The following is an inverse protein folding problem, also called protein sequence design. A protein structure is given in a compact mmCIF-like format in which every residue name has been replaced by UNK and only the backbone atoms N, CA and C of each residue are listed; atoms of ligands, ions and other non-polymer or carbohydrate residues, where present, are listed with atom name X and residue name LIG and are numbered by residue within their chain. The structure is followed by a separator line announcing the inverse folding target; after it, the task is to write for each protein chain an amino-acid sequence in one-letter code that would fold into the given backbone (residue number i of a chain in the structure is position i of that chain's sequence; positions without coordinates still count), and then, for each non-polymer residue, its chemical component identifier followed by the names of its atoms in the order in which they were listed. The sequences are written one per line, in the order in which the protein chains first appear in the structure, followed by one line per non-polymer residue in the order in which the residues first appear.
data_IF_640976299448
#
_entry.id   IF_640976299448
#
_cell.length_a   1.000
_cell.length_b   1.000
_cell.length_c   1.000
_cell.angle_alpha   90.00
_cell.angle_beta   90.00
_cell.angle_gamma   90.00
#
_symmetry.space_group_name_H-M   'P 1'
#
loop_
_entity.id
_entity.type
_entity.pdbx_description
1 polymer ?
#
# COMPACT_ATOMS: atom_id res chain seq x y z
N UNK A 1 34.93 4.97 27.23
CA UNK A 1 33.74 5.60 27.12
C UNK A 1 32.53 4.85 27.45
N UNK A 2 31.69 4.89 28.51
CA UNK A 2 30.26 4.64 28.87
C UNK A 2 29.36 4.36 27.36
N UNK A 3 28.88 3.70 26.81
CA UNK A 3 28.30 3.26 25.67
C UNK A 3 26.61 3.99 26.15
N UNK A 4 26.31 5.69 25.51
CA UNK A 4 24.98 6.10 25.73
C UNK A 4 23.71 4.88 25.22
N UNK A 5 22.67 5.34 26.25
CA UNK A 5 21.76 4.03 26.05
C UNK A 5 21.01 5.02 24.55
N UNK A 6 20.92 3.21 24.04
CA UNK A 6 19.77 4.03 22.39
C UNK A 6 19.19 5.03 22.17
N UNK A 7 18.41 5.33 23.21
CA UNK A 7 17.24 6.55 23.55
C UNK A 7 17.86 7.76 23.32
N UNK A 8 19.11 7.73 23.77
CA UNK A 8 19.51 9.57 24.16
C UNK A 8 20.67 9.38 22.74
N UNK A 9 20.72 8.39 21.82
CA UNK A 9 21.65 8.20 20.26
C UNK A 9 20.94 9.70 19.66
N UNK A 10 21.85 10.36 19.31
CA UNK A 10 21.18 10.95 17.60
C UNK A 10 21.66 10.41 16.37
N UNK A 11 21.39 10.68 15.47
CA UNK A 11 21.44 10.30 14.05
C UNK A 11 22.62 10.77 13.28
N UNK A 12 23.69 11.22 14.32
CA UNK A 12 25.32 11.18 13.88
C UNK A 12 26.32 9.87 14.93
N UNK A 13 25.28 9.51 15.71
CA UNK A 13 25.74 7.99 16.67
C UNK A 13 25.10 6.42 16.06
N UNK A 14 25.18 6.57 14.35
CA UNK A 14 24.73 5.31 14.20
C UNK A 14 26.11 5.08 13.31
N UNK A 15 25.97 3.37 13.82
CA UNK A 15 26.92 3.00 13.17
C UNK A 15 27.10 2.77 11.65
N UNK A 16 28.61 2.30 11.16
CA UNK A 16 28.63 2.26 9.54
C UNK A 16 27.22 1.16 8.69
N UNK A 17 26.99 0.23 9.67
CA UNK A 17 26.36 -0.72 9.28
C UNK A 17 24.92 -0.49 9.94
N UNK A 18 24.66 0.47 10.61
CA UNK A 18 23.23 0.57 11.14
C UNK A 18 22.74 1.51 9.70
N UNK A 19 23.78 2.63 9.28
CA UNK A 19 23.79 3.66 7.93
C UNK A 19 23.53 2.65 6.66
N UNK A 20 24.53 1.74 6.61
CA UNK A 20 24.05 1.37 5.29
C UNK A 20 22.73 0.17 5.05
N UNK A 21 22.82 -0.12 6.49
CA UNK A 21 21.14 -0.89 6.29
C UNK A 21 19.91 0.24 6.03
N UNK A 22 20.22 1.31 6.47
CA UNK A 22 19.32 2.10 6.02
C UNK A 22 19.29 2.57 4.48
N UNK A 23 20.21 3.39 3.77
CA UNK A 23 20.66 3.36 2.97
C UNK A 23 19.94 2.54 2.17
N UNK A 24 20.51 1.16 1.96
CA UNK A 24 20.22 0.10 1.37
C UNK A 24 18.73 -0.36 0.99
N UNK A 25 18.14 -0.14 2.50
CA UNK A 25 16.40 -0.21 2.42
C UNK A 25 15.68 0.79 1.97
N UNK A 26 16.03 2.02 2.06
CA UNK A 26 15.38 2.95 1.44
C UNK A 26 15.57 2.76 0.32
N UNK A 27 16.85 3.00 -0.66
CA UNK A 27 17.39 3.30 -1.84
C UNK A 27 16.26 2.16 -2.78
N UNK A 28 16.21 0.58 -1.75
CA UNK A 28 15.10 -0.36 -3.06
C UNK A 28 14.22 -0.84 -1.86
N UNK A 29 13.43 0.75 -1.74
CA UNK A 29 11.95 0.38 -0.66
C UNK A 29 10.95 -0.55 -1.43
N UNK A 30 10.62 -1.63 -1.17
CA UNK A 30 9.25 -2.20 -1.95
C UNK A 30 10.09 -3.81 -2.55
N UNK A 31 10.85 -3.27 -3.26
CA UNK A 31 11.71 -4.25 -3.88
C UNK A 31 12.57 -5.23 -3.31
N UNK A 32 13.41 -4.78 -1.95
CA UNK A 32 13.67 -5.92 -1.31
C UNK A 32 13.10 -6.02 0.49
N UNK A 33 13.22 -7.19 1.05
CA UNK A 33 12.85 -7.35 2.44
C UNK A 33 13.76 -6.54 3.25
N UNK A 34 13.87 -6.19 4.43
CA UNK A 34 14.52 -5.50 5.23
C UNK A 34 15.52 -6.75 6.04
N UNK A 35 14.94 -7.94 5.72
CA UNK A 35 16.13 -9.35 6.17
C UNK A 35 17.49 -8.83 4.93
N UNK A 36 16.94 -9.19 4.06
CA UNK A 36 17.94 -8.67 2.78
C UNK A 36 18.49 -7.86 2.81
N UNK A 37 18.46 -6.94 3.24
CA UNK A 37 19.22 -5.00 3.40
C UNK A 37 19.64 -5.39 4.52
N UNK A 38 19.64 -5.93 6.06
CA UNK A 38 19.75 -6.68 6.93
C UNK A 38 21.17 -6.99 6.40
N UNK A 39 21.59 -8.75 5.26
CA UNK A 39 22.36 -8.66 4.51
C UNK A 39 23.70 -8.61 4.03
N UNK A 40 22.63 -7.50 2.95
CA UNK A 40 23.95 -6.89 2.07
C UNK A 40 24.42 -5.88 3.05
N UNK A 41 24.22 -5.13 4.37
CA UNK A 41 25.24 -4.56 5.08
C UNK A 41 25.78 -5.38 6.10
N UNK A 42 25.81 -6.38 5.74
CA UNK A 42 27.12 -7.21 6.32
C UNK A 42 26.88 -7.62 8.20
N UNK A 43 25.00 -7.67 7.70
CA UNK A 43 24.83 -9.08 9.36
C UNK A 43 25.02 -9.62 9.23
N UNK A 44 25.66 -10.49 10.26
CA UNK A 44 25.72 -11.93 10.12
C UNK A 44 25.22 -12.86 11.15
N UNK A 45 24.69 -13.64 11.62
CA UNK A 45 24.38 -14.80 12.84
C UNK A 45 24.86 -15.69 12.47
N UNK A 46 25.29 -16.69 13.22
CA UNK A 46 25.85 -18.43 13.15
C UNK A 46 24.19 -18.78 12.94
N UNK A 47 22.86 -18.19 13.71
CA UNK A 47 21.71 -18.63 12.90
C UNK A 47 20.78 -18.52 12.02
N UNK A 48 20.48 -19.18 11.33
CA UNK A 48 19.68 -18.73 9.77
C UNK A 48 18.90 -17.59 10.53
N UNK A 49 17.91 -17.44 11.47
CA UNK A 49 17.20 -16.42 11.92
C UNK A 49 17.74 -14.86 12.05
N UNK A 50 19.22 -14.99 12.77
CA UNK A 50 19.62 -13.64 13.00
C UNK A 50 19.13 -12.73 12.32
N UNK A 51 19.75 -12.83 10.99
CA UNK A 51 19.38 -11.31 10.32
C UNK A 51 17.90 -10.97 10.25
N UNK A 52 17.09 -11.52 10.04
CA UNK A 52 15.65 -11.49 10.98
C UNK A 52 15.50 -11.04 11.79
N UNK A 53 15.78 -11.16 12.89
CA UNK A 53 15.81 -10.54 14.04
C UNK A 53 16.66 -9.58 14.21
N UNK A 54 17.45 -9.37 13.95
CA UNK A 54 18.43 -8.20 13.19
C UNK A 54 17.70 -6.87 12.82
N UNK A 55 17.50 -7.22 11.64
CA UNK A 55 16.62 -6.69 10.81
C UNK A 55 15.08 -5.64 11.63
N UNK A 56 14.51 -6.72 12.45
CA UNK A 56 13.41 -6.34 13.42
C UNK A 56 13.84 -5.89 14.29
N UNK A 57 14.69 -6.29 15.15
CA UNK A 57 15.30 -5.17 16.43
C UNK A 57 15.94 -3.85 15.79
N UNK A 58 16.48 -3.27 14.62
CA UNK A 58 16.96 -2.46 13.77
C UNK A 58 15.75 -1.18 13.69
N UNK A 59 14.70 -1.74 13.00
CA UNK A 59 13.30 -1.23 12.64
C UNK A 59 12.42 -0.43 13.51
N UNK A 60 12.76 -1.32 14.75
CA UNK A 60 11.94 -1.37 16.38
C UNK A 60 12.25 -0.04 16.78
N UNK A 61 11.29 1.43 17.02
CA UNK A 61 11.48 2.59 17.37
C UNK A 61 11.92 2.58 19.36
N UNK A 62 11.45 1.56 19.94
CA UNK A 62 11.88 1.34 21.37
C UNK A 62 13.07 0.72 21.18
N UNK A 63 14.13 0.10 20.47
CA UNK A 63 15.09 -0.29 20.62
C UNK A 63 16.31 0.65 20.30
N UNK A 64 16.01 0.82 18.84
CA UNK A 64 17.16 1.70 18.08
C UNK A 64 15.84 3.09 17.48
N UNK A 65 15.56 4.26 18.38
CA UNK A 65 14.87 4.86 17.72
C UNK A 65 16.07 5.48 16.88
N UNK A 66 17.31 5.66 17.42
CA UNK A 66 17.97 6.65 16.14
C UNK A 66 18.29 5.97 15.15
N UNK A 67 18.18 4.62 14.73
CA UNK A 67 18.00 4.06 13.45
C UNK A 67 16.44 4.30 12.60
N UNK A 68 15.67 4.23 13.26
CA UNK A 68 14.15 4.92 12.91
C UNK A 68 14.18 6.27 12.62
N UNK A 69 15.11 6.78 13.23
CA UNK A 69 15.09 8.27 12.93
C UNK A 69 16.10 9.01 11.67
N UNK A 70 17.09 7.82 11.46
CA UNK A 70 17.26 8.06 10.52
C UNK A 70 16.80 7.79 8.88
N UNK A 71 15.91 6.36 9.43
CA UNK A 71 15.69 5.42 8.05
C UNK A 71 14.63 6.82 7.95
N UNK A 72 13.36 7.32 8.58
CA UNK A 72 12.58 8.37 8.58
C UNK A 72 13.10 9.82 7.61
N UNK A 73 14.38 10.38 7.52
CA UNK A 73 15.12 10.96 7.45
C UNK A 73 15.52 10.67 5.77
N UNK A 74 15.76 9.54 5.55
CA UNK A 74 16.08 9.03 4.74
C UNK A 74 15.06 8.84 3.50
N UNK A 75 14.00 7.93 3.96
CA UNK A 75 12.43 7.95 2.92
C UNK A 75 11.87 9.07 2.94
N UNK A 76 11.75 10.22 3.95
CA UNK A 76 11.40 11.92 3.28
C UNK A 76 12.57 12.40 2.01
N UNK A 77 13.37 12.33 2.41
CA UNK A 77 14.64 12.66 1.31
C UNK A 77 13.92 11.65 -0.16
N UNK A 78 13.68 10.34 -0.05
CA UNK A 78 13.70 9.78 -0.91
C UNK A 78 12.12 10.46 -1.95
N UNK A 79 11.10 10.45 -1.33
CA UNK A 79 9.99 10.60 -1.27
C UNK A 79 10.23 12.38 -1.64
N UNK A 80 10.58 13.35 -1.37
CA UNK A 80 10.91 14.65 -1.91
C UNK A 80 11.60 15.01 -3.33
N UNK A 81 11.97 14.03 -4.30
CA UNK A 81 12.55 13.67 -5.15
C UNK A 81 11.59 13.26 -5.95
N UNK A 82 9.98 12.78 -5.10
CA UNK A 82 9.06 12.72 -6.40
C UNK A 82 8.01 13.42 -6.54
N UNK A 83 7.98 14.09 -5.01
CA UNK A 83 7.00 15.24 -4.92
C UNK A 83 7.21 16.43 -4.80
N UNK A 84 8.70 16.97 -4.83
CA UNK A 84 8.94 18.39 -4.20
C UNK A 84 9.13 18.65 -5.78
N UNK A 85 9.31 18.55 -6.53
CA UNK A 85 9.01 19.08 -8.32
C UNK A 85 8.13 18.99 -8.97
N UNK A 86 7.16 20.01 -9.11
CA UNK A 86 6.39 19.62 -10.16
C UNK A 86 6.42 20.09 -11.16
N UNK A 87 7.20 20.83 -11.39
CA UNK A 87 8.18 21.37 -12.74
C UNK A 87 9.30 20.30 -13.57
N UNK A 88 9.52 19.50 -12.93
CA UNK A 88 10.65 18.88 -13.03
C UNK A 88 9.60 17.40 -13.65
N UNK A 89 7.93 16.93 -13.12
CA UNK A 89 7.33 16.26 -13.42
C UNK A 89 6.70 16.56 -14.79
N UNK A 90 6.22 17.77 -14.78
CA UNK A 90 5.54 18.33 -16.02
C UNK A 90 6.75 18.28 -17.34
N UNK A 91 7.98 18.99 -17.12
CA UNK A 91 9.37 18.58 -18.24
C UNK A 91 9.29 17.08 -18.62
N UNK A 92 9.76 16.08 -17.62
CA UNK A 92 9.46 15.38 -17.92
C UNK A 92 8.30 14.49 -18.84
N UNK A 93 7.07 14.90 -18.92
CA UNK A 93 6.11 14.36 -19.74
C UNK A 93 6.16 15.32 -21.00
N UNK A 94 6.55 16.86 -20.64
CA UNK A 94 6.59 17.27 -22.40
C UNK A 94 7.90 16.73 -23.35
N UNK A 95 9.23 15.68 -22.62
CA UNK A 95 9.96 15.48 -23.09
C UNK A 95 9.13 14.21 -24.06
N UNK A 96 8.64 13.46 -23.15
CA UNK A 96 7.96 11.94 -23.39
C UNK A 96 7.05 12.16 -24.84
N UNK A 97 5.79 13.37 -24.34
CA UNK A 97 5.15 13.60 -25.46
C UNK A 97 6.29 14.25 -26.76
N UNK A 98 7.18 14.68 -26.56
CA UNK A 98 7.83 15.37 -28.12
C UNK A 98 8.65 13.87 -28.43
N UNK A 99 9.12 12.88 -27.34
CA UNK A 99 9.94 11.93 -27.90
C UNK A 99 9.18 11.05 -28.90
N UNK A 100 7.27 10.63 -28.04
CA UNK A 100 7.11 10.02 -29.01
C UNK A 100 6.03 10.48 -30.27
N UNK A 101 5.70 12.22 -30.42
CA UNK A 101 5.24 12.60 -32.06
C UNK A 101 6.62 12.11 -32.79
N UNK A 102 7.98 12.38 -32.45
CA UNK A 102 9.17 12.09 -33.18
C UNK A 102 8.89 11.04 -33.57
N UNK A 103 8.50 9.79 -32.80
CA UNK A 103 8.51 8.53 -33.21
C UNK A 103 7.07 7.74 -33.57
N UNK A 104 6.23 9.03 -34.43
CA UNK A 104 4.73 9.30 -34.69
C UNK A 104 3.63 7.92 -34.10
N UNK A 105 4.17 8.04 -32.58
CA UNK A 105 3.04 7.58 -31.53
C UNK A 105 2.31 7.98 -31.13
N UNK A 106 1.15 8.96 -31.52
CA UNK A 106 0.07 10.09 -31.31
C UNK A 106 -0.25 9.76 -30.13
N UNK A 107 -0.46 8.32 -29.80
CA UNK A 107 -1.81 7.91 -28.57
C UNK A 107 -0.68 8.08 -27.57
N UNK A 108 0.56 7.82 -27.59
CA UNK A 108 1.36 7.49 -26.45
C UNK A 108 1.55 9.35 -25.92
N UNK A 109 1.59 10.18 -26.77
CA UNK A 109 2.25 11.86 -26.76
C UNK A 109 0.67 12.29 -25.97
N UNK A 110 -0.46 11.85 -26.40
CA UNK A 110 -1.83 12.48 -25.64
C UNK A 110 -1.71 11.77 -24.38
N UNK A 111 -1.46 10.61 -24.24
CA UNK A 111 -1.31 10.16 -23.19
C UNK A 111 -0.79 10.87 -21.89
N UNK A 112 0.24 11.25 -22.25
CA UNK A 112 1.26 12.27 -21.54
C UNK A 112 0.67 13.10 -21.36
N UNK A 113 0.40 14.34 -22.24
CA UNK A 113 -0.50 15.67 -21.69
C UNK A 113 -1.80 15.47 -20.98
N UNK A 114 -2.36 14.41 -21.22
CA UNK A 114 -3.71 14.08 -20.41
C UNK A 114 -3.19 13.98 -18.78
N UNK A 115 -2.34 12.84 -18.69
CA UNK A 115 -1.51 12.73 -17.45
C UNK A 115 -0.64 13.98 -16.93
N UNK A 116 0.01 15.43 -17.31
CA UNK A 116 0.02 16.22 -17.50
C UNK A 116 -1.18 17.39 -16.84
N UNK A 117 -1.62 17.50 -17.45
CA UNK A 117 -3.32 18.07 -17.13
C UNK A 117 -3.52 17.86 -15.81
N UNK A 118 -3.84 16.40 -15.57
CA UNK A 118 -4.34 16.02 -14.09
C UNK A 118 -3.45 16.09 -13.17
N UNK A 119 -2.31 16.27 -13.02
CA UNK A 119 -1.34 16.81 -12.17
C UNK A 119 -1.58 17.99 -12.10
N UNK A 120 -1.90 18.97 -13.10
CA UNK A 120 -2.46 20.73 -12.99
C UNK A 120 -3.49 20.63 -12.32
N UNK A 121 -4.37 19.54 -12.40
CA UNK A 121 -5.85 19.53 -11.93
C UNK A 121 -6.61 19.62 -13.01
N UNK A 122 -6.37 20.47 -13.92
CA UNK A 122 -7.21 20.11 -15.32
C UNK A 122 -8.31 19.13 -15.64
N UNK A 123 -8.21 17.87 -15.10
CA UNK A 123 -8.98 17.17 -15.13
C UNK A 123 -9.43 16.59 -13.71
N UNK A 124 -10.38 16.85 -13.80
CA UNK A 124 -11.28 15.94 -11.96
C UNK A 124 -11.94 14.63 -12.90
N UNK A 125 -11.93 13.93 -11.95
CA UNK A 125 -12.79 12.56 -11.98
C UNK A 125 -13.67 12.37 -11.04
N UNK A 126 -15.06 12.94 -11.51
CA UNK A 126 -16.08 12.72 -10.16
C UNK A 126 -16.71 11.95 -10.72
N UNK A 127 -16.10 10.70 -9.67
CA UNK A 127 -16.99 9.50 -9.50
C UNK A 127 -18.25 9.20 -8.19
N UNK A 128 -19.34 8.90 -8.52
CA UNK A 128 -20.41 9.14 -8.18
C UNK A 128 -20.65 7.87 -7.65
N UNK A 129 -20.77 7.51 -6.34
CA UNK A 129 -21.18 6.02 -5.80
C UNK A 129 -22.35 5.92 -5.44
N UNK A 130 -23.71 6.06 -6.22
CA UNK A 130 -24.81 5.95 -5.55
C UNK A 130 -25.33 4.99 -4.69
N UNK A 131 -25.17 5.19 -3.32
CA UNK A 131 -25.85 4.08 -2.55
C UNK A 131 -27.25 4.31 -2.56
N UNK A 132 -28.13 3.16 -3.63
CA UNK A 132 -29.34 3.72 -3.00
C UNK A 132 -29.85 2.35 -2.33
N UNK A 133 -30.56 3.46 -1.28
CA UNK A 133 -31.29 2.32 -0.02
C UNK A 133 -32.56 1.82 -0.97
N UNK A 134 -33.47 0.99 -0.03
CA UNK A 134 -34.93 0.63 -0.73
C UNK A 134 -35.97 1.62 -1.49
N UNK A 135 -35.37 3.00 -0.05
CA UNK A 135 -36.40 4.36 -0.81
C UNK A 135 -36.00 4.45 -2.52
N UNK A 136 -34.75 4.48 -2.95
CA UNK A 136 -34.46 4.77 -4.46
C UNK A 136 -34.90 3.69 -5.76
N UNK A 137 -34.92 2.95 -5.17
CA UNK A 137 -35.13 1.68 -6.17
C UNK A 137 -36.88 1.52 -7.04
N UNK A 138 -36.63 1.68 -8.41
CA UNK A 138 -37.40 1.45 -8.86
C UNK A 138 -38.59 0.05 -8.61
N UNK A 139 -40.02 0.29 -8.75
CA UNK A 139 -40.85 -1.33 -8.45
C UNK A 139 -40.33 -2.49 -9.65
N UNK A 140 -39.58 -1.95 -10.38
CA UNK A 140 -38.95 -3.62 -11.76
C UNK A 140 -37.42 -3.75 -10.73
N UNK A 141 -36.98 -2.77 -10.16
CA UNK A 141 -35.28 -2.86 -9.23
C UNK A 141 -35.84 -4.09 -7.88
N UNK A 142 -37.07 -3.35 -7.06
CA UNK A 142 -37.35 -4.20 -6.21
C UNK A 142 -37.43 -5.50 -6.19
N UNK A 143 -38.49 -5.75 -7.32
CA UNK A 143 -39.12 -7.13 -7.75
C UNK A 143 -37.64 -7.81 -7.74
N UNK A 144 -36.63 -7.17 -9.09
CA UNK A 144 -35.78 -8.41 -9.20
C UNK A 144 -34.90 -8.38 -7.94
N UNK A 145 -34.77 -8.04 -6.81
CA UNK A 145 -34.03 -8.27 -5.99
C UNK A 145 -34.73 -8.80 -4.91
N UNK A 146 -36.15 -8.42 -4.80
CA UNK A 146 -37.43 -9.41 -3.65
C UNK A 146 -36.79 -10.83 -4.39
N UNK A 147 -36.72 -11.62 -5.83
CA UNK A 147 -36.93 -12.72 -6.59
C UNK A 147 -34.87 -13.14 -6.25
N UNK A 148 -34.65 -12.37 -6.21
CA UNK A 148 -33.02 -12.79 -6.04
C UNK A 148 -32.95 -13.50 -4.80
N UNK A 149 -33.26 -12.80 -3.63
CA UNK A 149 -33.46 -13.15 -2.69
C UNK A 149 -34.29 -14.30 -1.88
N UNK A 150 -35.30 -14.24 -2.33
CA UNK A 150 -36.49 -15.84 -2.50
C UNK A 150 -35.52 -17.48 -3.36
N UNK A 151 -35.29 -16.79 -4.24
CA UNK A 151 -34.22 -18.23 -4.61
C UNK A 151 -33.12 -18.40 -3.58
N UNK A 152 -32.62 -17.38 -3.48
CA UNK A 152 -31.34 -17.94 -2.25
C UNK A 152 -32.04 -18.37 -1.18
N UNK A 153 -32.92 -17.85 -0.52
CA UNK A 153 -33.89 -18.52 0.64
C UNK A 153 -34.31 -19.59 0.11
N UNK A 154 -34.60 -20.21 -0.83
CA UNK A 154 -34.91 -21.40 -1.40
C UNK A 154 -34.10 -22.18 -1.40
N UNK A 155 -32.90 -22.03 -1.47
CA UNK A 155 -31.99 -22.89 -1.34
C UNK A 155 -31.20 -23.61 -0.46
N UNK A 156 -31.85 -22.89 0.92
CA UNK A 156 -31.70 -23.29 2.25
C UNK A 156 -32.74 -24.00 3.15
N UNK A 157 -33.49 -24.65 2.15
CA UNK A 157 -34.73 -25.27 2.66
C UNK A 157 -34.34 -26.86 3.53
N UNK A 158 -33.57 -27.05 4.11
CA UNK A 158 -33.47 -27.91 5.58
C UNK A 158 -34.82 -27.94 6.57
N UNK A 159 -35.92 -27.97 5.98
CA UNK A 159 -37.01 -27.35 6.80
C UNK A 159 -37.57 -29.09 7.44
N UNK A 160 -36.67 -29.01 8.41
CA UNK A 160 -37.62 -30.07 9.34
C UNK A 160 -38.90 -30.07 9.76
N UNK A 161 -39.69 -30.84 9.10
CA UNK A 161 -40.91 -31.23 9.29
C UNK A 161 -41.21 -32.23 10.21
N UNK A 162 -42.10 -31.05 11.74
CA UNK A 162 -41.96 -31.85 12.70
C UNK A 162 -43.85 -31.73 12.65
N UNK A 163 -44.14 -32.58 12.21
CA UNK A 163 -45.99 -32.68 12.63
C UNK A 163 -46.21 -34.12 13.57
N UNK A 164 -46.50 -33.83 14.85
CA UNK A 164 -46.91 -34.43 15.77
C UNK A 164 -47.59 -35.79 15.57
N UNK A 165 -47.29 -37.23 16.25
CA UNK A 165 -48.00 -38.05 16.02
C UNK A 165 -48.67 -38.10 17.39
N UNK A 166 -50.32 -38.14 17.05
CA UNK A 166 -50.85 -38.35 18.27
C UNK A 166 -51.02 -39.95 18.82
N UNK A 167 -50.54 -39.87 19.87
CA UNK A 167 -50.83 -41.03 20.72
C UNK A 167 -52.26 -41.51 21.57
N UNK A 168 -52.93 -42.74 20.71
CA UNK A 168 -53.54 -42.80 21.53
C UNK A 168 -54.01 -43.73 22.78
N UNK A 169 -54.63 -43.44 23.52
CA UNK A 169 -54.91 -43.61 24.89
C UNK A 169 -55.79 -44.49 25.00
N UNK A 170 -55.78 -45.98 25.76
CA UNK A 170 -56.89 -46.89 26.23
C UNK A 170 -58.15 -46.08 26.43
#
# INVERSE_FOLDING_TARGET
MAKRKNTLKSVNELTLKQKAFVDIYVSNWGEISKVEAAKRAGYKSNKPEGPTEIASRLTDPNKNPHVVRYMEMKYNQELKKHEGDKLKKYKRFETLSKKAEDKKQFAVAVNAEYRSGQMAGMFVDKKEVTHVGLEGMSREQLEKRLSELENKIGEAKDIINVTPETISQE
#
